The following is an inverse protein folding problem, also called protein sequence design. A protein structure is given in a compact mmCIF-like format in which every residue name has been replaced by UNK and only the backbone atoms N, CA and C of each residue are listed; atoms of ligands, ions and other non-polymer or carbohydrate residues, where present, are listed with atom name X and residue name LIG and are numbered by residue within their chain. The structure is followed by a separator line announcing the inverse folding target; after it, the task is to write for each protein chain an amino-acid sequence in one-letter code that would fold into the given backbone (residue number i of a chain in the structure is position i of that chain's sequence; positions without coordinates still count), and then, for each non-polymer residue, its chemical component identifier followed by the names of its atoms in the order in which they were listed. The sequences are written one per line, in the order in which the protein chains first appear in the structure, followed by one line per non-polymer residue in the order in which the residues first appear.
data_IF_883820493070
#
_entry.id   IF_883820493070
#
_cell.length_a   1.000
_cell.length_b   1.000
_cell.length_c   1.000
_cell.angle_alpha   90.00
_cell.angle_beta   90.00
_cell.angle_gamma   90.00
#
_symmetry.space_group_name_H-M   'P 1'
#
loop_
_entity.id
_entity.type
_entity.pdbx_description
1 polymer ?
#
# COMPACT_ATOMS: atom_id res chain seq x y z
N UNK A 1 21.52 51.49 0.36
CA UNK A 1 21.23 50.88 1.80
C UNK A 1 20.48 49.58 1.51
N UNK A 2 22.09 48.55 1.84
CA UNK A 2 21.44 46.90 1.88
C UNK A 2 20.96 47.07 3.32
N UNK A 3 19.95 46.59 2.94
CA UNK A 3 18.63 45.98 4.40
C UNK A 3 19.34 44.46 3.92
N UNK A 4 20.16 44.70 5.27
CA UNK A 4 20.74 43.19 5.47
C UNK A 4 19.09 42.47 6.30
N UNK A 5 18.12 41.00 5.73
CA UNK A 5 17.30 40.40 6.36
C UNK A 5 17.82 39.70 6.80
N UNK A 6 17.82 39.96 8.68
CA UNK A 6 18.80 39.13 9.83
C UNK A 6 17.43 37.72 9.65
N UNK A 7 17.75 36.77 9.35
CA UNK A 7 17.57 35.50 9.28
C UNK A 7 16.62 34.95 11.03
N UNK A 8 15.81 35.39 11.03
CA UNK A 8 15.14 35.43 12.36
C UNK A 8 15.72 33.94 13.59
N UNK A 9 16.26 34.09 14.29
CA UNK A 9 17.06 33.31 15.64
C UNK A 9 16.41 32.33 15.59
N UNK A 10 16.87 30.93 15.22
CA UNK A 10 15.80 29.88 15.54
C UNK A 10 16.08 29.28 17.02
N UNK A 11 15.56 29.38 17.82
CA UNK A 11 15.20 29.00 19.19
C UNK A 11 15.53 27.53 19.22
N UNK A 12 14.85 26.72 18.49
CA UNK A 12 15.54 25.17 18.75
C UNK A 12 16.18 24.53 17.36
N UNK A 13 17.13 24.03 17.61
CA UNK A 13 18.26 23.47 17.01
C UNK A 13 18.26 22.16 16.44
N UNK A 14 17.95 21.11 17.63
CA UNK A 14 17.69 20.00 17.83
C UNK A 14 16.37 19.54 18.48
N UNK A 15 15.81 18.93 18.55
CA UNK A 15 14.91 18.54 19.93
C UNK A 15 14.65 16.91 19.35
N UNK A 16 15.19 15.90 20.68
CA UNK A 16 15.15 14.37 20.55
C UNK A 16 13.83 14.44 21.90
N UNK A 17 12.84 13.13 21.08
CA UNK A 17 11.64 12.59 22.11
C UNK A 17 12.41 11.55 22.30
N UNK A 18 12.44 10.64 23.76
CA UNK A 18 12.33 8.93 24.69
C UNK A 18 11.16 8.72 23.59
N UNK A 19 10.01 9.08 23.41
CA UNK A 19 8.95 8.44 22.54
C UNK A 19 8.19 9.51 22.40
N UNK A 20 7.66 8.99 21.25
CA UNK A 20 6.27 9.85 20.46
C UNK A 20 5.12 9.23 20.78
N UNK A 21 4.16 9.37 21.38
CA UNK A 21 2.50 8.89 21.18
C UNK A 21 1.50 8.92 20.33
N UNK A 22 0.88 8.75 19.84
CA UNK A 22 -0.02 9.09 18.78
C UNK A 22 -1.38 8.03 19.11
N UNK A 23 -2.51 8.61 19.84
CA UNK A 23 -2.96 7.76 20.64
C UNK A 23 -4.51 8.68 19.73
N UNK A 24 -5.52 7.51 18.86
CA UNK A 24 -6.48 8.10 18.29
C UNK A 24 -6.53 9.23 17.41
N UNK A 25 -5.69 9.00 16.59
CA UNK A 25 -4.96 10.20 15.77
C UNK A 25 -6.07 9.77 14.15
N UNK A 26 -6.31 11.19 13.88
CA UNK A 26 -6.83 10.55 12.38
C UNK A 26 -6.38 11.83 11.24
N UNK A 27 -5.95 11.23 10.12
CA UNK A 27 -5.02 11.63 8.96
C UNK A 27 -5.42 11.27 7.55
N UNK A 28 -6.27 12.77 7.00
CA UNK A 28 -6.72 12.51 6.16
C UNK A 28 -6.17 13.56 4.93
N UNK A 29 -5.31 12.95 3.47
CA UNK A 29 -4.51 13.11 2.68
C UNK A 29 -5.41 13.59 1.60
N UNK A 30 -5.05 15.31 1.05
CA UNK A 30 -5.75 15.07 -0.22
C UNK A 30 -4.70 16.12 -1.06
N UNK A 31 -5.08 15.47 -2.56
CA UNK A 31 -4.48 15.59 -3.83
C UNK A 31 -4.69 17.36 -3.69
N UNK A 32 -3.81 18.56 -4.03
CA UNK A 32 -4.19 19.46 -4.78
C UNK A 32 -5.30 19.26 -5.83
N UNK A 33 -6.41 20.00 -5.93
CA UNK A 33 -7.10 19.68 -7.27
C UNK A 33 -8.64 19.42 -7.18
N UNK A 34 -9.09 19.16 -5.38
CA UNK A 34 -10.57 19.46 -5.32
C UNK A 34 -11.31 18.24 -5.63
N UNK A 35 -10.83 17.07 -5.17
CA UNK A 35 -11.49 15.76 -4.64
C UNK A 35 -12.65 16.39 -3.69
N UNK A 36 -13.86 15.71 -3.06
CA UNK A 36 -14.24 16.00 -1.85
C UNK A 36 -13.83 14.69 -0.80
N UNK A 37 -13.61 13.64 -1.47
CA UNK A 37 -12.84 12.88 -0.34
C UNK A 37 -11.41 12.71 -0.65
N UNK A 38 -10.67 12.00 0.46
CA UNK A 38 -9.40 12.15 0.54
C UNK A 38 -8.59 10.90 -0.13
N UNK A 39 -7.20 11.18 -0.65
CA UNK A 39 -6.76 10.20 -1.65
C UNK A 39 -6.44 8.96 -0.78
N UNK A 40 -5.95 9.72 0.63
CA UNK A 40 -5.39 8.17 1.57
C UNK A 40 -6.47 8.94 3.00
N UNK A 41 -6.92 7.98 3.86
CA UNK A 41 -7.70 8.23 4.94
C UNK A 41 -7.26 7.39 6.08
N UNK A 42 -7.11 7.96 6.93
CA UNK A 42 -6.08 7.07 8.23
C UNK A 42 -6.81 7.52 9.34
N UNK A 43 -8.45 6.75 9.54
CA UNK A 43 -9.42 7.59 10.37
C UNK A 43 -9.48 7.02 11.85
N UNK A 44 -8.41 5.79 12.29
CA UNK A 44 -7.85 5.56 13.27
C UNK A 44 -6.66 5.42 13.38
N UNK A 45 -5.60 6.04 14.05
CA UNK A 45 -3.98 5.66 14.04
C UNK A 45 -3.96 5.21 15.35
N UNK A 46 -2.84 4.59 16.15
CA UNK A 46 -2.28 4.60 17.35
C UNK A 46 -0.74 3.89 16.99
N UNK A 47 0.19 5.09 16.98
CA UNK A 47 1.41 4.51 16.82
C UNK A 47 2.24 5.30 18.13
N UNK A 48 3.42 4.48 18.12
CA UNK A 48 4.68 4.77 19.44
C UNK A 48 5.72 4.60 18.38
N UNK A 49 6.73 5.44 18.12
CA UNK A 49 7.82 5.94 17.98
C UNK A 49 8.73 5.78 18.79
N UNK A 50 9.73 5.07 18.99
CA UNK A 50 10.70 5.47 20.02
C UNK A 50 12.19 6.10 19.86
N UNK A 51 12.96 6.86 20.15
CA UNK A 51 14.09 7.49 20.28
C UNK A 51 14.30 8.17 18.97
N UNK A 52 13.05 9.35 19.14
CA UNK A 52 12.84 10.33 17.55
C UNK A 52 13.44 11.50 18.09
N UNK A 53 14.60 11.64 16.87
CA UNK A 53 15.80 12.43 17.04
C UNK A 53 15.17 13.81 15.73
N UNK A 54 15.05 14.90 15.85
CA UNK A 54 15.04 15.66 15.10
C UNK A 54 15.51 16.94 15.07
N UNK A 55 16.45 17.05 13.99
CA UNK A 55 17.43 18.26 13.65
C UNK A 55 16.65 19.32 12.81
N UNK A 56 16.24 20.40 13.66
CA UNK A 56 15.54 21.40 12.79
C UNK A 56 16.63 22.09 11.97
N UNK A 57 17.71 22.06 12.25
CA UNK A 57 18.89 22.74 10.90
C UNK A 57 18.68 21.82 9.70
N UNK A 58 18.79 20.65 9.74
CA UNK A 58 18.72 19.46 8.76
C UNK A 58 17.01 19.32 8.39
N UNK A 59 16.41 20.42 8.75
CA UNK A 59 15.01 19.90 7.93
C UNK A 59 14.68 20.43 6.59
N UNK A 60 15.83 20.83 5.71
CA UNK A 60 15.96 20.98 4.57
C UNK A 60 16.11 19.29 3.56
N UNK A 61 16.60 18.22 4.95
CA UNK A 61 16.36 16.82 4.62
C UNK A 61 15.45 15.93 5.62
N UNK A 62 14.32 16.32 5.50
CA UNK A 62 13.45 14.74 6.35
C UNK A 62 14.22 13.91 6.63
N UNK A 63 14.40 12.93 7.18
CA UNK A 63 14.17 12.24 8.01
C UNK A 63 13.94 10.74 6.72
N UNK A 64 14.21 10.89 5.87
CA UNK A 64 13.75 9.50 5.08
C UNK A 64 12.51 8.68 5.57
N UNK A 65 11.55 8.51 5.23
CA UNK A 65 10.29 7.63 5.84
C UNK A 65 11.17 6.55 6.61
N UNK A 66 12.34 5.67 5.83
CA UNK A 66 12.87 4.51 6.58
C UNK A 66 13.47 4.73 7.95
N UNK A 67 14.13 6.23 8.23
CA UNK A 67 14.30 6.42 9.10
C UNK A 67 13.24 6.40 10.37
N UNK A 68 11.97 6.60 10.17
CA UNK A 68 11.06 6.87 10.86
C UNK A 68 10.28 5.61 11.20
N UNK A 69 10.58 4.37 9.65
CA UNK A 69 10.07 3.12 9.91
C UNK A 69 10.69 2.34 10.88
N UNK A 70 12.21 2.60 11.09
CA UNK A 70 13.16 2.09 11.67
C UNK A 70 12.87 2.68 13.17
N UNK A 71 11.70 3.41 13.58
CA UNK A 71 12.47 4.09 15.19
C UNK A 71 10.77 3.74 15.27
N UNK A 72 10.07 3.31 14.53
CA UNK A 72 8.33 2.48 14.75
C UNK A 72 8.87 1.35 15.99
N UNK A 73 7.83 1.48 16.96
CA UNK A 73 8.11 0.19 17.99
C UNK A 73 7.02 -0.43 17.77
N UNK A 74 5.71 0.32 18.02
CA UNK A 74 4.40 -0.53 17.59
C UNK A 74 3.68 0.86 16.36
N UNK A 75 2.73 0.10 15.97
CA UNK A 75 1.93 0.66 15.24
C UNK A 75 0.17 -0.18 14.66
N UNK A 76 -0.79 0.81 15.52
CA UNK A 76 -1.95 0.05 14.81
C UNK A 76 -3.04 0.93 14.00
N UNK A 77 -3.03 0.50 12.77
CA UNK A 77 -4.27 1.30 12.13
C UNK A 77 -5.68 0.71 11.91
N UNK A 78 -6.49 1.30 12.06
CA UNK A 78 -8.14 0.99 12.33
C UNK A 78 -8.86 1.41 11.29
N UNK A 79 -9.48 0.67 10.34
CA UNK A 79 -10.24 1.46 9.34
C UNK A 79 -9.76 1.96 8.28
N UNK A 80 -8.19 1.64 7.81
CA UNK A 80 -7.93 2.41 6.74
C UNK A 80 -8.23 2.17 5.33
N UNK A 81 -8.32 3.05 4.50
CA UNK A 81 -8.86 3.16 3.40
C UNK A 81 -8.27 4.50 2.34
N UNK A 82 -7.92 3.73 1.10
CA UNK A 82 -7.48 4.37 -0.29
C UNK A 82 -7.69 4.27 -1.26
N UNK A 83 -8.19 5.12 -1.82
CA UNK A 83 -8.47 4.69 -3.55
C UNK A 83 -6.84 5.01 -4.40
N UNK A 84 -7.01 4.03 -4.99
CA UNK A 84 -5.82 3.81 -6.16
C UNK A 84 -6.10 3.79 -7.67
N UNK A 85 -5.44 3.80 -8.38
CA UNK A 85 -5.15 3.88 -10.08
C UNK A 85 -6.37 4.84 -10.05
N UNK A 86 -5.76 6.38 -10.07
CA UNK A 86 -6.40 7.21 -10.06
C UNK A 86 -8.28 7.32 -10.20
N UNK A 87 -8.49 6.92 -8.33
CA UNK A 87 -9.65 6.25 -8.05
C UNK A 87 -10.80 5.23 -8.84
N UNK A 88 -9.63 4.56 -9.71
CA UNK A 88 -10.76 3.10 -9.94
C UNK A 88 -10.88 2.29 -9.28
N UNK A 89 -9.78 1.72 -7.90
CA UNK A 89 -9.95 0.83 -7.21
C UNK A 89 -10.45 1.19 -6.01
N UNK A 90 -10.79 0.97 -5.16
CA UNK A 90 -10.90 0.93 -3.28
C UNK A 90 -10.13 -0.15 -2.95
N UNK A 91 -8.88 0.55 -1.82
CA UNK A 91 -8.59 -0.65 -0.62
C UNK A 91 -8.86 -0.21 0.42
N UNK A 92 -9.31 -1.26 1.23
CA UNK A 92 -9.32 -1.22 2.43
C UNK A 92 -8.98 -2.11 3.54
N UNK A 93 -8.75 -1.73 4.53
CA UNK A 93 -7.82 -2.61 5.92
C UNK A 93 -8.65 -2.74 7.05
N UNK A 94 -9.71 -3.41 7.69
CA UNK A 94 -10.16 -3.39 9.35
C UNK A 94 -9.54 -2.79 9.98
N UNK A 95 -7.94 -3.75 10.39
CA UNK A 95 -7.08 -3.41 11.05
C UNK A 95 -5.65 -3.85 10.67
N UNK A 96 -4.47 -2.66 10.63
CA UNK A 96 -3.42 -3.45 10.10
C UNK A 96 -2.56 -3.12 11.80
N UNK A 97 -1.50 -4.02 12.38
CA UNK A 97 -0.97 -4.07 13.41
C UNK A 97 0.29 -4.31 13.34
N UNK A 98 1.31 -3.60 13.61
CA UNK A 98 2.83 -3.40 13.54
C UNK A 98 3.41 -3.44 15.07
N UNK A 99 4.15 -4.72 15.60
CA UNK A 99 4.72 -5.09 16.88
C UNK A 99 6.04 -5.65 16.98
N UNK A 100 7.41 -5.65 17.01
CA UNK A 100 8.34 -6.33 17.76
C UNK A 100 8.61 -6.48 16.06
N UNK A 101 8.62 -5.91 14.50
CA UNK A 101 8.74 -6.85 13.66
C UNK A 101 7.94 -7.72 12.70
N UNK A 102 6.75 -8.14 13.56
CA UNK A 102 5.71 -8.61 13.22
C UNK A 102 4.70 -7.65 12.50
N UNK A 103 4.06 -8.15 11.45
CA UNK A 103 2.83 -7.47 10.60
C UNK A 103 1.93 -8.21 10.80
N UNK A 104 0.60 -7.50 10.96
CA UNK A 104 -0.95 -8.70 10.93
C UNK A 104 -1.84 -7.41 10.36
N UNK A 105 -2.21 -8.09 9.16
CA UNK A 105 -3.41 -7.56 8.42
C UNK A 105 -4.71 -8.12 8.62
N UNK A 106 -5.56 -7.41 9.33
CA UNK A 106 -7.08 -7.99 9.29
C UNK A 106 -7.65 -7.28 8.01
N UNK A 107 -9.20 -8.35 7.47
CA UNK A 107 -9.54 -7.99 6.79
C UNK A 107 -9.51 -6.67 5.56
N UNK A 108 -8.46 -7.25 4.58
CA UNK A 108 -8.02 -6.45 3.42
C UNK A 108 -8.88 -7.11 2.44
N UNK A 109 -9.45 -6.06 1.56
CA UNK A 109 -10.03 -5.94 0.80
C UNK A 109 -9.87 -4.99 -0.55
N UNK A 110 -9.91 -5.62 -1.58
CA UNK A 110 -9.37 -4.32 -3.17
C UNK A 110 -10.40 -4.76 -4.21
N UNK A 111 -10.93 -3.65 -4.65
CA UNK A 111 -12.02 -3.91 -5.29
C UNK A 111 -12.33 -2.13 -6.68
N UNK A 112 -12.70 -2.82 -7.81
CA UNK A 112 -12.95 -1.79 -8.52
C UNK A 112 -14.70 -0.66 -7.67
N UNK A 113 -14.48 0.51 -7.95
CA UNK A 113 -15.38 1.34 -7.42
C UNK A 113 -16.98 1.18 -8.17
N UNK A 114 -16.57 1.32 -9.52
CA UNK A 114 -17.88 0.87 -10.34
C UNK A 114 -18.31 -0.70 -9.61
N UNK A 115 -17.78 -1.49 -9.41
CA UNK A 115 -17.95 -2.79 -9.41
C UNK A 115 -16.85 -3.73 -10.64
N UNK A 116 -17.06 -4.72 -10.72
CA UNK A 116 -15.90 -4.91 -11.81
C UNK A 116 -16.69 -5.35 -13.37
N UNK A 117 -17.72 -5.15 -13.64
CA UNK A 117 -18.72 -4.84 -15.47
C UNK A 117 -18.92 -3.46 -15.00
N UNK A 118 -18.86 -2.44 -14.19
CA UNK A 118 -18.84 -0.68 -14.35
C UNK A 118 -17.44 -0.44 -14.87
N UNK A 119 -16.36 -1.26 -14.24
CA UNK A 119 -15.13 -0.81 -14.25
C UNK A 119 -14.75 -1.14 -16.00
N UNK A 120 -14.86 -2.82 -16.21
CA UNK A 120 -14.35 -3.13 -17.74
C UNK A 120 -15.28 -2.64 -18.52
N UNK A 121 -16.76 -2.26 -18.21
CA UNK A 121 -17.50 -1.36 -19.64
C UNK A 121 -16.81 0.12 -19.77
N UNK A 122 -16.10 0.99 -18.75
CA UNK A 122 -15.54 2.16 -19.01
C UNK A 122 -14.87 2.06 -19.67
N UNK A 123 -13.83 1.14 -19.72
CA UNK A 123 -12.65 0.97 -20.52
C UNK A 123 -12.64 0.39 -21.95
N UNK A 124 -11.69 1.43 -23.03
CA UNK A 124 -11.94 0.79 -24.71
C UNK A 124 -11.42 -0.34 -24.94
N UNK A 125 -10.41 -0.57 -24.43
CA UNK A 125 -9.61 -1.98 -24.32
C UNK A 125 -9.94 -3.49 -23.61
N UNK A 126 -9.70 -4.66 -23.24
CA UNK A 126 -9.41 -5.57 -22.97
C UNK A 126 -8.64 -5.35 -21.65
N UNK A 127 -8.75 -5.58 -20.68
CA UNK A 127 -8.20 -5.10 -19.20
C UNK A 127 -8.66 -6.53 -17.92
N UNK A 128 -8.10 -6.17 -17.02
CA UNK A 128 -8.44 -7.15 -16.19
C UNK A 128 -9.29 -6.79 -15.04
N UNK A 129 -10.04 -6.77 -14.54
CA UNK A 129 -10.51 -6.81 -12.97
C UNK A 129 -10.04 -7.68 -11.26
N UNK A 130 -9.40 -6.86 -10.85
CA UNK A 130 -9.24 -7.96 -9.47
C UNK A 130 -10.26 -7.36 -8.54
N UNK A 131 -10.61 -8.26 -7.80
CA UNK A 131 -10.95 -8.25 -6.98
C UNK A 131 -10.28 -9.22 -5.83
N UNK A 132 -9.98 -8.98 -4.54
CA UNK A 132 -9.35 -9.67 -3.76
C UNK A 132 -9.96 -9.12 -2.22
N UNK A 133 -9.78 -10.21 -1.24
CA UNK A 133 -10.34 -10.33 0.05
C UNK A 133 -9.60 -11.57 0.81
N UNK A 134 -8.78 -10.64 2.28
CA UNK A 134 -8.04 -11.44 2.43
C UNK A 134 -8.42 -11.35 3.78
N UNK A 135 -8.60 -12.41 4.36
CA UNK A 135 -9.10 -12.71 6.38
C UNK A 135 -8.06 -11.69 7.07
N UNK A 136 -6.85 -12.55 6.46
CA UNK A 136 -6.05 -12.34 7.27
C UNK A 136 -4.59 -12.89 7.04
N UNK A 137 -3.40 -11.85 6.75
CA UNK A 137 -2.37 -11.26 6.72
C UNK A 137 -1.63 -11.88 7.75
N UNK A 138 -0.32 -12.65 7.83
CA UNK A 138 0.51 -12.52 8.90
C UNK A 138 2.34 -12.18 7.70
N UNK A 139 2.74 -10.95 8.58
CA UNK A 139 4.28 -11.04 7.95
C UNK A 139 5.24 -10.88 9.26
N UNK A 140 6.17 -12.17 9.54
CA UNK A 140 6.69 -11.94 10.35
C UNK A 140 8.37 -11.98 10.66
N UNK A 141 9.19 -10.98 11.14
CA UNK A 141 10.51 -11.16 11.46
C UNK A 141 10.77 -10.22 10.15
N UNK A 142 10.24 -9.51 10.31
CA UNK A 142 10.32 -7.92 9.32
C UNK A 142 11.35 -7.14 9.67
N UNK A 143 12.45 -7.35 8.31
CA UNK A 143 13.83 -6.69 8.45
C UNK A 143 13.78 -5.86 6.91
N UNK A 144 13.91 -4.60 6.99
CA UNK A 144 13.87 -3.69 6.17
C UNK A 144 15.27 -3.33 5.97
N UNK A 145 16.23 -3.67 4.71
CA UNK A 145 17.24 -3.26 4.65
C UNK A 145 17.69 -2.35 3.22
N UNK A 146 18.31 -1.45 3.06
CA UNK A 146 18.91 -0.40 2.19
C UNK A 146 19.85 -1.38 1.32
N UNK A 147 19.89 -1.62 0.06
CA UNK A 147 20.82 -1.36 -0.56
C UNK A 147 20.78 -0.82 -1.96
N UNK A 148 22.13 0.69 -2.07
CA UNK A 148 22.25 1.54 -3.06
C UNK A 148 20.49 2.06 -3.28
N UNK A 149 19.86 1.86 -4.25
CA UNK A 149 18.52 2.29 -4.72
C UNK A 149 17.83 1.43 -4.08
N UNK A 150 17.56 0.07 -4.11
CA UNK A 150 16.50 -1.06 -4.06
C UNK A 150 16.45 -1.28 -2.42
N UNK A 151 15.54 -1.77 -2.20
CA UNK A 151 15.07 -2.20 -0.46
C UNK A 151 15.12 -3.84 -0.89
N UNK A 152 15.75 -3.99 0.07
CA UNK A 152 15.82 -5.64 0.43
C UNK A 152 14.59 -6.16 1.88
N UNK A 153 13.73 -6.93 1.58
CA UNK A 153 12.77 -7.25 2.43
C UNK A 153 12.65 -8.93 2.75
N UNK A 154 13.78 -9.03 4.17
CA UNK A 154 13.48 -10.36 4.69
C UNK A 154 12.23 -10.44 5.49
N UNK A 155 12.16 -11.57 6.04
CA UNK A 155 11.24 -12.02 6.77
C UNK A 155 11.34 -13.18 7.08
N UNK A 156 10.99 -13.88 7.85
CA UNK A 156 10.85 -15.19 9.22
C UNK A 156 9.58 -16.17 7.84
N UNK A 157 8.67 -15.62 7.53
CA UNK A 157 7.32 -16.17 7.75
C UNK A 157 6.25 -14.81 6.93
N UNK A 158 5.73 -14.91 5.78
CA UNK A 158 4.72 -14.66 5.15
C UNK A 158 3.53 -15.66 4.98
N UNK A 159 2.04 -15.38 5.72
CA UNK A 159 0.98 -15.91 5.52
C UNK A 159 -0.28 -15.38 5.44
N UNK A 160 -0.73 -16.42 4.03
CA UNK A 160 -2.35 -15.29 3.78
C UNK A 160 -3.05 -16.57 4.39
N UNK A 161 -4.25 -16.07 4.99
CA UNK A 161 -5.66 -17.09 5.23
C UNK A 161 -6.92 -16.53 4.89
N UNK A 162 -7.40 -17.44 4.22
CA UNK A 162 -8.64 -17.23 3.76
C UNK A 162 -8.82 -16.25 2.45
N UNK A 163 -7.87 -16.38 1.63
CA UNK A 163 -7.74 -15.27 0.96
C UNK A 163 -8.72 -15.44 -0.52
N UNK A 164 -9.40 -14.73 -1.26
CA UNK A 164 -10.47 -14.99 -2.45
C UNK A 164 -10.09 -13.57 -3.27
N UNK A 165 -9.66 -14.05 -4.68
CA UNK A 165 -8.77 -13.42 -5.55
C UNK A 165 -9.83 -13.87 -6.75
N UNK A 166 -10.37 -12.82 -7.58
CA UNK A 166 -11.49 -13.23 -8.60
C UNK A 166 -10.56 -12.22 -9.38
N UNK A 167 -10.09 -13.00 -10.63
CA UNK A 167 -9.66 -12.21 -11.51
C UNK A 167 -10.73 -12.02 -13.05
N UNK A 168 -11.20 -10.89 -13.67
CA UNK A 168 -12.23 -11.03 -14.57
C UNK A 168 -11.87 -10.49 -16.32
N UNK A 169 -11.60 -11.00 -16.60
CA UNK A 169 -11.19 -10.28 -18.42
C UNK A 169 -12.56 -10.00 -19.35
N UNK A 170 -12.68 -9.53 -20.00
CA UNK A 170 -13.49 -9.23 -20.86
C UNK A 170 -13.03 -9.00 -22.45
N UNK A 171 -12.93 -10.07 -23.30
CA UNK A 171 -12.31 -10.53 -24.67
C UNK A 171 -13.31 -9.89 -25.58
N UNK A 172 -14.86 -9.51 -25.34
CA UNK A 172 -15.46 -9.27 -26.44
C UNK A 172 -14.60 -7.71 -27.11
N UNK A 173 -13.80 -6.97 -26.18
CA UNK A 173 -13.60 -5.53 -26.37
C UNK A 173 -12.12 -5.53 -27.47
N UNK A 174 -12.15 -5.03 -27.90
CA UNK A 174 -10.44 -4.93 -28.84
C UNK A 174 -9.22 -5.12 -27.85
N UNK A 175 -8.38 -6.67 -28.39
CA UNK A 175 -6.83 -5.72 -27.51
C UNK A 175 -6.32 -4.40 -27.92
N UNK A 176 -5.89 -3.70 -26.76
CA UNK A 176 -5.27 -2.37 -26.95
C UNK A 176 -3.52 -2.44 -27.76
N UNK A 177 -3.63 -2.40 -28.93
CA UNK A 177 -2.34 -2.49 -29.94
C UNK A 177 -1.13 -1.92 -29.22
N UNK A 178 -1.09 -1.16 -28.33
CA UNK A 178 -0.21 -0.10 -27.52
C UNK A 178 0.06 -0.88 -26.42
N UNK A 179 0.08 -1.63 -26.04
CA UNK A 179 -0.23 -2.20 -24.51
C UNK A 179 0.64 -4.10 -24.89
N UNK A 180 1.70 -3.72 -23.78
CA UNK A 180 3.24 -4.73 -23.65
C UNK A 180 2.43 -5.56 -22.74
N UNK A 181 2.10 -6.59 -22.51
CA UNK A 181 1.45 -7.36 -21.87
C UNK A 181 2.83 -8.22 -21.09
N UNK A 182 4.34 -7.73 -20.07
CA UNK A 182 5.35 -8.88 -19.74
C UNK A 182 5.05 -10.10 -18.84
N UNK A 183 5.51 -10.88 -19.49
CA UNK A 183 5.23 -12.42 -18.71
C UNK A 183 5.64 -11.86 -17.13
N UNK A 184 4.96 -12.96 -16.90
CA UNK A 184 4.97 -13.00 -14.93
C UNK A 184 6.25 -13.40 -14.80
N UNK A 185 7.33 -13.56 -15.36
CA UNK A 185 8.92 -13.75 -14.83
C UNK A 185 9.39 -12.27 -14.48
N UNK A 186 9.08 -11.84 -15.98
CA UNK A 186 9.00 -9.96 -16.19
C UNK A 186 9.02 -9.14 -14.92
N UNK A 187 7.85 -9.44 -14.40
CA UNK A 187 7.53 -9.29 -13.25
C UNK A 187 8.11 -8.66 -12.01
N UNK A 188 8.34 -10.60 -11.81
CA UNK A 188 8.69 -10.41 -10.67
C UNK A 188 9.84 -10.24 -10.61
N UNK A 189 11.08 -10.07 -11.81
CA UNK A 189 12.58 -9.71 -12.02
C UNK A 189 12.66 -8.55 -11.75
N UNK A 190 11.68 -7.45 -12.25
CA UNK A 190 11.64 -6.17 -12.36
C UNK A 190 11.00 -5.70 -11.07
N UNK A 191 9.99 -6.18 -10.08
CA UNK A 191 9.51 -5.59 -9.00
C UNK A 191 10.68 -4.80 -8.14
N UNK A 192 9.72 -3.49 -7.94
CA UNK A 192 10.56 -2.79 -6.95
C UNK A 192 11.22 -3.07 -5.60
N UNK A 193 10.74 -4.01 -5.22
CA UNK A 193 11.19 -5.00 -3.88
C UNK A 193 11.89 -6.10 -4.02
N UNK A 194 12.96 -6.39 -3.83
CA UNK A 194 13.81 -7.70 -3.28
C UNK A 194 12.90 -8.19 -2.13
N UNK A 195 12.24 -9.51 -2.08
CA UNK A 195 11.28 -10.01 -0.78
C UNK A 195 12.25 -11.40 -0.56
N UNK A 196 13.37 -11.54 0.70
CA UNK A 196 13.43 -12.77 0.85
C UNK A 196 12.67 -13.45 2.12
N UNK A 197 12.17 -14.85 2.06
CA UNK A 197 11.01 -15.10 3.08
C UNK A 197 12.08 -16.47 3.34
N UNK A 198 11.94 -16.77 4.42
CA UNK A 198 12.13 -17.85 5.27
C UNK A 198 10.84 -19.50 4.63
N UNK A 199 9.92 -18.66 4.65
CA UNK A 199 8.76 -19.40 4.44
C UNK A 199 7.36 -18.59 4.48
N UNK A 200 6.23 -19.22 3.05
CA UNK A 200 5.54 -18.29 2.36
C UNK A 200 4.57 -19.35 2.81
N UNK A 201 3.33 -19.36 3.37
CA UNK A 201 1.87 -20.13 3.34
C UNK A 201 0.93 -19.64 2.94
N UNK A 202 0.24 -20.21 2.50
CA UNK A 202 -1.09 -20.15 1.90
C UNK A 202 -1.92 -21.06 2.28
N UNK A 203 -3.31 -20.54 3.02
CA UNK A 203 -4.70 -21.47 3.67
C UNK A 203 -5.57 -21.30 3.36
N UNK A 204 -6.74 -22.24 3.37
CA UNK A 204 -7.97 -22.14 2.98
C UNK A 204 -8.04 -21.13 1.74
N UNK A 205 -7.64 -20.59 0.50
CA UNK A 205 -7.68 -19.60 -0.09
C UNK A 205 -8.42 -19.98 -1.34
N UNK A 206 -8.29 -19.26 -2.38
CA UNK A 206 -8.97 -19.38 -3.66
C UNK A 206 -8.76 -18.46 -4.87
N UNK A 207 -8.14 -18.69 -5.48
CA UNK A 207 -7.71 -17.83 -6.95
C UNK A 207 -9.02 -18.25 -7.81
N UNK A 208 -9.55 -17.55 -8.33
CA UNK A 208 -10.89 -17.37 -9.50
C UNK A 208 -10.69 -17.04 -10.56
N UNK A 209 -10.15 -17.26 -11.72
CA UNK A 209 -10.09 -16.35 -13.38
C UNK A 209 -11.53 -16.53 -14.21
N UNK A 210 -12.87 -15.73 -14.92
CA UNK A 210 -13.15 -15.59 -15.13
C UNK A 210 -12.99 -14.43 -16.34
N UNK A 211 -14.02 -15.24 -17.63
CA UNK A 211 -13.95 -14.67 -18.63
C UNK A 211 -14.86 -14.83 -19.43
N UNK A 212 -14.74 -13.16 -20.35
CA UNK A 212 -16.12 -13.34 -21.37
C UNK A 212 -15.26 -13.33 -22.56
N UNK A 213 -15.83 -15.07 -23.19
CA UNK A 213 -15.29 -15.05 -24.69
C UNK A 213 -15.45 -14.39 -25.74
N UNK A 214 -14.93 -14.20 -27.00
CA UNK A 214 -15.72 -13.09 -27.63
C UNK A 214 -17.04 -13.12 -28.71
N UNK A 215 -17.71 -13.94 -28.47
CA UNK A 215 -18.88 -14.20 -28.69
C UNK A 215 -20.11 -14.79 -27.61
N UNK A 216 -19.42 -14.35 -26.60
CA UNK A 216 -20.54 -15.37 -24.80
C UNK A 216 -20.80 -13.91 -24.12
N UNK A 217 -22.19 -14.46 -24.18
CA UNK A 217 -23.16 -13.24 -23.23
C UNK A 217 -23.13 -13.92 -21.85
N UNK A 218 -22.12 -14.54 -21.44
CA UNK A 218 -22.12 -15.20 -19.53
C UNK A 218 -20.72 -15.56 -19.72
N UNK A 219 -20.34 -14.92 -18.70
CA UNK A 219 -18.41 -15.17 -17.77
C UNK A 219 -18.39 -16.54 -17.61
N UNK A 220 -17.87 -17.47 -18.45
CA UNK A 220 -16.94 -18.69 -18.20
C UNK A 220 -15.91 -18.61 -17.18
N UNK A 221 -15.81 -19.80 -16.53
CA UNK A 221 -14.97 -19.82 -15.69
C UNK A 221 -14.11 -20.99 -16.68
N UNK A 222 -12.17 -20.50 -16.30
CA UNK A 222 -11.35 -21.30 -16.76
C UNK A 222 -10.48 -21.69 -15.86
#
# INVERSE_FOLDING_TARGET
LNVVQEKPARFIQSLVLGDLVVENGKFDFFRKGGQALPNLSFPQVDARLAHLGIDVLAMGQLPTWQVLFSKISSFNLSNYQAYLQDSAYLFWVDRLQFMDQDLRVHGLNYRPVKGIYGYLSSLPFQHEAVTAQIKELEFQGIEIQKSGKEYLINGDLLRLESARVDLFRDKRKPMDPLMYKPMPQYLVENAPLNLDLSSFQVRDSRLRYWEFGEKSTLPGRV
#
